data_IF_761217353660
#
_entry.id   IF_761217353660
#
_cell.length_a   1.000
_cell.length_b   1.000
_cell.length_c   1.000
_cell.angle_alpha   90.00
_cell.angle_beta   90.00
_cell.angle_gamma   90.00
#
_symmetry.space_group_name_H-M   'P 1'
#
loop_
_entity.id
_entity.type
_entity.pdbx_description
1 polymer ?
#
# COMPACT_ATOMS: atom_id res chain seq x y z
N UNK A 1 -29.60 0.19 78.99
CA UNK A 1 -28.44 0.91 79.26
C UNK A 1 -27.84 1.08 78.17
N UNK A 2 -27.91 2.64 77.97
CA UNK A 2 -26.96 3.60 78.91
C UNK A 2 -26.20 4.61 77.70
N UNK A 3 -26.79 5.91 77.16
CA UNK A 3 -26.01 6.63 76.46
C UNK A 3 -24.81 7.06 76.89
N UNK A 4 -23.75 7.68 76.25
CA UNK A 4 -22.83 8.37 76.86
C UNK A 4 -22.35 9.16 74.95
N UNK A 5 -22.09 10.07 75.13
CA UNK A 5 -21.70 11.13 74.10
C UNK A 5 -20.51 11.47 74.21
N UNK A 6 -19.61 11.73 73.09
CA UNK A 6 -18.39 12.66 72.98
C UNK A 6 -17.33 13.01 71.90
N UNK A 7 -17.73 14.46 71.45
CA UNK A 7 -17.41 15.07 70.15
C UNK A 7 -16.20 14.93 69.21
N UNK A 8 -16.17 14.97 67.59
CA UNK A 8 -15.53 15.48 67.01
C UNK A 8 -13.88 16.18 67.50
N UNK A 9 -12.97 15.85 66.20
CA UNK A 9 -11.89 16.87 65.53
C UNK A 9 -12.01 16.42 64.04
N UNK A 10 -12.10 17.57 63.48
CA UNK A 10 -11.99 17.21 61.67
C UNK A 10 -11.18 18.28 61.39
N UNK A 11 -10.04 17.92 60.83
CA UNK A 11 -9.06 19.16 59.94
C UNK A 11 -8.77 19.23 58.53
N UNK A 12 -9.17 20.20 57.84
CA UNK A 12 -9.15 20.59 56.33
C UNK A 12 -7.97 20.75 56.31
N UNK A 13 -7.76 20.44 54.83
CA UNK A 13 -6.86 21.09 54.22
C UNK A 13 -6.50 22.37 54.03
N UNK A 14 -5.19 23.24 53.87
CA UNK A 14 -5.15 24.20 53.19
C UNK A 14 -4.73 24.63 51.23
N UNK A 15 -5.05 24.89 50.46
CA UNK A 15 -5.00 25.06 48.99
C UNK A 15 -3.83 26.52 48.78
N UNK A 16 -3.18 26.49 48.14
CA UNK A 16 -2.69 27.93 47.36
C UNK A 16 -1.41 28.01 48.11
N UNK A 17 -0.46 28.78 47.04
CA UNK A 17 -0.63 28.93 45.51
C UNK A 17 0.97 28.95 44.96
N UNK A 18 1.18 28.79 44.02
CA UNK A 18 2.05 29.40 42.52
C UNK A 18 3.03 30.35 42.83
N UNK A 19 4.45 30.76 42.48
CA UNK A 19 5.16 30.36 41.50
C UNK A 19 6.44 30.53 41.25
N UNK A 20 7.53 29.71 39.99
CA UNK A 20 8.16 30.18 39.36
C UNK A 20 9.07 29.13 38.42
N UNK A 21 8.84 28.88 37.36
CA UNK A 21 9.34 29.24 36.17
C UNK A 21 10.75 28.75 36.26
N UNK A 22 11.30 28.04 35.87
CA UNK A 22 12.38 27.18 34.90
C UNK A 22 11.85 26.44 33.82
N UNK A 23 12.49 27.57 32.42
CA UNK A 23 12.41 27.63 31.33
C UNK A 23 13.42 26.33 30.88
N UNK A 24 13.43 25.26 30.74
CA UNK A 24 14.05 24.48 29.92
C UNK A 24 14.54 24.62 28.82
N UNK A 25 15.21 25.34 28.52
CA UNK A 25 15.81 25.24 26.83
C UNK A 25 15.90 24.06 26.26
N UNK A 26 16.24 24.34 24.64
CA UNK A 26 15.71 23.43 23.66
C UNK A 26 16.56 22.32 23.61
N UNK A 27 15.62 20.70 23.44
CA UNK A 27 15.77 19.70 23.00
C UNK A 27 16.49 19.42 22.34
N UNK A 28 17.83 18.92 22.88
CA UNK A 28 19.26 18.57 22.16
C UNK A 28 19.47 17.40 22.68
N UNK A 29 19.44 16.08 22.26
CA UNK A 29 20.31 15.42 21.91
C UNK A 29 19.87 13.65 21.59
N UNK A 30 18.53 13.78 20.59
CA UNK A 30 17.58 12.35 20.27
C UNK A 30 18.17 13.11 18.90
N UNK A 31 18.70 13.90 18.37
CA UNK A 31 18.95 13.68 17.03
C UNK A 31 19.82 12.76 16.71
N UNK A 32 21.32 12.85 17.41
CA UNK A 32 22.20 11.86 16.73
C UNK A 32 22.07 10.57 16.74
N UNK A 33 20.86 10.45 18.24
CA UNK A 33 20.66 8.21 18.20
C UNK A 33 19.74 8.48 16.62
N UNK A 34 18.49 9.27 16.75
CA UNK A 34 17.99 8.89 15.23
C UNK A 34 18.61 8.76 14.16
N UNK A 35 19.22 9.82 14.22
CA UNK A 35 20.56 9.72 12.80
C UNK A 35 20.95 8.42 12.71
N UNK A 36 21.66 8.14 13.64
CA UNK A 36 22.17 6.82 13.98
C UNK A 36 21.67 5.39 13.91
N UNK A 37 20.32 5.89 14.44
CA UNK A 37 19.07 4.76 14.29
C UNK A 37 18.95 4.12 12.75
N UNK A 38 18.27 5.39 12.20
CA UNK A 38 18.06 5.29 10.35
C UNK A 38 19.07 5.26 9.40
N UNK A 39 20.79 5.57 9.88
CA UNK A 39 21.70 4.85 9.11
C UNK A 39 21.68 3.43 9.23
N UNK A 40 21.31 2.82 10.85
CA UNK A 40 21.24 1.27 10.65
C UNK A 40 20.33 0.93 10.08
N UNK A 41 19.04 1.22 10.24
CA UNK A 41 17.94 0.60 9.49
C UNK A 41 17.97 0.84 8.06
N UNK A 42 18.75 1.91 7.60
CA UNK A 42 19.05 1.65 6.21
C UNK A 42 19.87 0.68 5.42
N UNK A 43 21.02 0.15 6.63
CA UNK A 43 21.82 -0.85 6.46
C UNK A 43 21.14 -1.92 6.38
N UNK A 44 20.70 -2.25 7.52
CA UNK A 44 19.86 -3.42 7.64
C UNK A 44 18.85 -3.86 6.80
N UNK A 45 18.22 -2.76 5.65
CA UNK A 45 17.13 -2.84 4.75
C UNK A 45 18.29 -3.01 3.45
N UNK A 46 19.51 -2.29 3.41
CA UNK A 46 20.35 -2.99 2.37
C UNK A 46 20.87 -4.16 1.93
N UNK A 47 21.00 -4.70 3.32
CA UNK A 47 21.53 -6.30 3.18
C UNK A 47 20.45 -6.98 2.88
N UNK A 48 19.08 -6.80 3.50
CA UNK A 48 18.06 -7.52 3.49
C UNK A 48 17.37 -7.83 1.34
N UNK A 49 18.06 -6.71 0.95
CA UNK A 49 17.60 -6.15 -0.32
C UNK A 49 18.58 -7.34 -1.45
N UNK A 50 20.34 -7.05 -0.74
CA UNK A 50 20.99 -7.69 -1.14
C UNK A 50 20.74 -9.17 -1.02
N UNK A 51 20.21 -9.82 0.27
CA UNK A 51 20.16 -10.99 0.39
C UNK A 51 18.25 -11.79 -0.11
N UNK A 52 17.80 -10.85 -0.54
CA UNK A 52 16.55 -11.12 -1.46
C UNK A 52 17.27 -11.07 -3.04
N UNK A 53 17.60 -10.60 -3.58
CA UNK A 53 18.28 -10.71 -4.83
C UNK A 53 18.89 -11.64 -5.22
N UNK A 54 19.62 -12.14 -4.41
CA UNK A 54 21.22 -13.26 -4.31
C UNK A 54 19.51 -14.86 -4.01
N UNK A 55 18.84 -14.82 -3.28
CA UNK A 55 17.65 -15.69 -3.15
C UNK A 55 16.72 -15.99 -4.64
N UNK A 56 16.29 -14.42 -5.19
CA UNK A 56 16.09 -14.50 -6.31
C UNK A 56 16.59 -15.26 -7.51
N UNK A 57 18.04 -15.01 -8.05
CA UNK A 57 18.83 -15.16 -8.81
C UNK A 57 18.53 -17.18 -8.73
N UNK A 58 19.45 -17.39 -7.43
CA UNK A 58 19.57 -18.83 -7.02
C UNK A 58 18.07 -19.46 -7.12
N UNK A 59 16.78 -19.04 -6.80
CA UNK A 59 15.87 -19.81 -6.99
C UNK A 59 15.32 -19.83 -8.60
N UNK A 60 15.82 -19.07 -9.61
CA UNK A 60 15.37 -19.11 -10.82
C UNK A 60 16.27 -19.67 -10.99
N UNK A 61 17.59 -19.99 -10.93
CA UNK A 61 18.44 -20.61 -11.60
C UNK A 61 17.98 -22.15 -11.14
N UNK A 62 17.38 -22.69 -10.10
CA UNK A 62 17.06 -23.66 -9.71
C UNK A 62 15.90 -24.13 -10.18
N UNK A 63 14.92 -23.39 -11.13
CA UNK A 63 14.08 -23.19 -11.77
C UNK A 63 14.45 -23.88 -13.43
N UNK A 64 15.51 -23.77 -13.60
CA UNK A 64 15.88 -23.58 -15.35
C UNK A 64 16.90 -25.20 -14.99
N UNK A 65 17.47 -25.38 -13.65
CA UNK A 65 18.58 -26.49 -13.88
C UNK A 65 17.45 -28.04 -13.61
N UNK A 66 16.49 -27.69 -12.82
CA UNK A 66 15.02 -28.51 -12.52
C UNK A 66 14.28 -28.98 -13.39
N UNK A 67 14.41 -28.66 -14.67
CA UNK A 67 13.51 -28.75 -15.59
C UNK A 67 12.00 -28.80 -15.28
N UNK A 68 11.70 -27.77 -14.99
CA UNK A 68 10.22 -27.21 -15.30
C UNK A 68 9.17 -28.09 -14.64
N UNK A 69 9.15 -28.72 -13.12
CA UNK A 69 7.84 -28.56 -12.39
C UNK A 69 7.19 -27.44 -12.61
N UNK A 70 6.09 -27.67 -13.51
CA UNK A 70 5.37 -26.83 -13.67
C UNK A 70 4.28 -27.15 -12.85
N UNK A 71 4.03 -26.62 -11.55
CA UNK A 71 2.78 -27.18 -10.92
C UNK A 71 1.22 -26.68 -11.87
N UNK A 72 0.54 -27.29 -12.09
CA UNK A 72 -0.42 -27.58 -12.85
C UNK A 72 -1.94 -26.46 -12.73
N UNK A 73 -0.78 -25.37 -12.48
CA UNK A 73 -2.01 -23.93 -12.90
C UNK A 73 -1.29 -23.43 -14.04
N UNK A 74 -2.37 -23.82 -15.10
CA UNK A 74 -2.04 -22.76 -16.26
C UNK A 74 -1.97 -21.47 -16.16
N UNK A 75 -0.67 -20.28 -16.21
CA UNK A 75 -0.81 -19.02 -15.52
C UNK A 75 -1.33 -19.03 -16.95
N UNK A 76 -2.47 -18.32 -16.89
CA UNK A 76 -2.97 -17.75 -18.48
C UNK A 76 -1.89 -17.51 -19.78
N UNK A 77 -2.15 -18.41 -20.57
CA UNK A 77 -1.43 -18.41 -21.92
C UNK A 77 -1.63 -16.75 -21.80
N UNK A 78 -0.85 -16.20 -22.66
CA UNK A 78 -0.63 -14.70 -23.27
C UNK A 78 -1.37 -14.84 -24.26
N UNK A 79 -2.36 -14.19 -24.44
CA UNK A 79 -2.93 -14.41 -25.90
C UNK A 79 -1.80 -13.24 -26.73
N UNK A 80 -1.75 -13.73 -27.66
CA UNK A 80 -0.63 -13.02 -28.72
C UNK A 80 -1.64 -12.23 -29.63
N UNK A 81 -2.16 -11.14 -29.27
CA UNK A 81 -2.70 -10.30 -30.34
C UNK A 81 -2.20 -9.87 -31.75
N UNK A 82 -2.87 -10.23 -32.89
CA UNK A 82 -2.43 -10.45 -33.94
C UNK A 82 -2.81 -8.48 -34.24
N UNK A 83 -1.31 -7.73 -34.58
CA UNK A 83 -1.34 -6.28 -34.81
C UNK A 83 -2.28 -5.90 -35.45
N UNK A 84 -3.15 -4.96 -34.87
CA UNK A 84 -4.36 -4.38 -35.77
C UNK A 84 -3.80 -2.77 -35.97
N UNK A 85 -3.28 -2.80 -37.24
CA UNK A 85 -2.89 -1.11 -37.55
C UNK A 85 -3.93 -0.40 -37.51
N UNK A 86 -4.21 0.58 -36.81
CA UNK A 86 -4.74 2.11 -37.49
C UNK A 86 -5.02 2.74 -36.32
N UNK A 87 -4.67 3.96 -36.37
CA UNK A 87 -5.04 5.12 -35.61
C UNK A 87 -4.39 6.04 -34.74
N UNK A 88 -3.98 6.60 -35.02
CA UNK A 88 -3.08 7.52 -34.06
C UNK A 88 -4.29 8.56 -33.23
N UNK A 89 -4.35 8.45 -32.04
CA UNK A 89 -4.93 9.12 -31.06
C UNK A 89 -4.20 9.46 -29.87
N UNK A 90 -4.22 10.70 -29.77
CA UNK A 90 -3.38 11.56 -28.47
C UNK A 90 -3.35 10.93 -27.16
N UNK A 91 -2.31 10.41 -26.57
CA UNK A 91 -2.91 9.90 -25.10
C UNK A 91 -3.50 11.32 -24.38
N UNK A 92 -4.38 11.41 -23.53
CA UNK A 92 -4.87 12.17 -22.80
C UNK A 92 -4.36 12.44 -21.58
N UNK A 93 -3.96 13.52 -21.26
CA UNK A 93 -3.50 14.22 -20.20
C UNK A 93 -4.50 13.78 -19.00
N UNK A 94 -4.04 13.38 -18.24
CA UNK A 94 -4.39 13.23 -16.64
C UNK A 94 -4.73 14.27 -15.80
N UNK A 95 -5.67 14.67 -15.36
CA UNK A 95 -6.00 15.99 -14.32
C UNK A 95 -4.98 16.24 -13.19
N UNK A 96 -4.33 17.42 -12.93
CA UNK A 96 -3.53 17.58 -12.11
C UNK A 96 -4.06 18.13 -10.99
N UNK A 97 -4.09 17.22 -9.71
CA UNK A 97 -3.72 17.68 -8.34
C UNK A 97 -3.55 16.83 -7.41
N UNK A 98 -3.02 17.52 -6.50
CA UNK A 98 -2.23 16.00 -4.90
C UNK A 98 -1.46 15.42 -5.73
N UNK A 99 -0.06 16.05 -4.32
CA UNK A 99 1.52 15.37 -4.14
C UNK A 99 1.57 14.36 -4.29
N UNK A 100 0.76 12.97 -4.33
CA UNK A 100 0.99 11.28 -4.55
C UNK A 100 1.19 11.23 -5.95
N UNK A 101 0.27 12.27 -6.62
CA UNK A 101 0.05 11.96 -8.17
C UNK A 101 1.37 12.46 -8.47
N UNK A 102 2.06 13.27 -8.06
CA UNK A 102 3.80 13.48 -8.58
C UNK A 102 4.14 12.00 -8.43
N UNK A 103 4.40 11.28 -6.87
CA UNK A 103 4.89 10.02 -7.00
C UNK A 103 5.08 8.90 -7.92
N UNK A 104 3.57 8.85 -7.85
CA UNK A 104 3.11 7.45 -8.90
C UNK A 104 4.02 7.42 -10.21
N UNK A 105 4.18 9.27 -10.70
CA UNK A 105 4.28 9.71 -11.93
C UNK A 105 5.95 9.79 -11.79
N UNK A 106 6.56 9.97 -10.46
CA UNK A 106 8.13 9.88 -10.57
C UNK A 106 8.73 8.13 -10.88
N UNK A 107 7.78 7.58 -10.63
CA UNK A 107 8.00 5.73 -10.11
C UNK A 107 8.10 5.55 -11.38
N UNK A 108 7.05 5.77 -12.55
CA UNK A 108 7.15 5.05 -14.00
C UNK A 108 7.74 5.17 -14.39
N UNK A 109 8.66 4.00 -14.87
CA UNK A 109 9.75 3.71 -15.93
C UNK A 109 8.98 3.31 -17.56
N UNK A 110 8.65 3.49 -18.50
CA UNK A 110 8.36 3.72 -19.89
C UNK A 110 9.05 2.68 -20.36
N UNK A 111 8.52 1.96 -21.47
CA UNK A 111 9.62 0.26 -21.64
C UNK A 111 8.93 0.21 -23.17
N UNK A 112 9.62 0.27 -24.30
CA UNK A 112 9.70 0.23 -25.49
C UNK A 112 9.95 -0.63 -26.44
N UNK A 113 9.55 -2.10 -25.99
CA UNK A 113 9.50 -2.84 -26.91
C UNK A 113 9.61 -3.21 -28.48
N UNK A 114 8.79 -1.84 -28.91
CA UNK A 114 8.73 -2.03 -30.18
C UNK A 114 9.26 -0.44 -30.94
N UNK A 115 10.79 -0.03 -29.94
CA UNK A 115 11.45 1.41 -30.24
C UNK A 115 10.57 2.16 -29.55
N UNK A 116 12.00 3.25 -29.59
CA UNK A 116 11.32 4.35 -29.22
C UNK A 116 10.70 5.88 -29.91
N UNK A 117 10.44 4.99 -31.35
CA UNK A 117 9.70 5.94 -32.00
C UNK A 117 7.99 5.60 -31.85
N UNK A 118 7.81 4.94 -31.18
CA UNK A 118 6.56 4.10 -30.71
C UNK A 118 6.07 4.47 -29.04
N UNK A 119 4.51 3.92 -29.51
CA UNK A 119 4.02 4.63 -27.67
C UNK A 119 4.68 3.44 -26.94
N UNK A 120 4.63 3.59 -25.42
CA UNK A 120 5.57 2.25 -24.47
C UNK A 120 4.72 1.28 -25.07
N UNK A 121 5.22 0.27 -24.46
CA UNK A 121 4.02 -0.70 -24.42
C UNK A 121 4.61 -1.78 -23.24
N UNK A 122 5.11 -1.49 -22.07
CA UNK A 122 4.38 -1.72 -20.79
C UNK A 122 5.26 -0.09 -19.88
N UNK A 123 4.98 -0.18 -18.48
CA UNK A 123 5.67 0.32 -17.32
C UNK A 123 6.00 -0.50 -16.56
N UNK A 124 7.20 -0.44 -15.82
CA UNK A 124 7.83 -0.68 -14.79
C UNK A 124 8.10 0.52 -13.24
N UNK A 125 8.16 -0.02 -12.56
CA UNK A 125 8.51 0.55 -11.39
C UNK A 125 9.49 1.06 -10.93
N UNK A 126 10.28 2.27 -10.42
CA UNK A 126 11.59 2.51 -10.18
C UNK A 126 11.84 1.62 -8.35
N UNK A 127 12.22 1.12 -8.51
CA UNK A 127 12.33 0.16 -7.04
C UNK A 127 13.00 0.98 -6.09
N UNK A 128 13.68 2.04 -5.99
CA UNK A 128 14.28 2.93 -5.15
C UNK A 128 13.01 3.61 -4.80
N UNK A 129 11.54 3.95 -5.01
CA UNK A 129 10.54 4.45 -4.69
C UNK A 129 9.19 3.41 -4.71
N UNK A 130 9.65 2.49 -4.37
CA UNK A 130 8.49 1.45 -4.19
C UNK A 130 8.71 0.98 -2.65
N UNK A 131 9.27 1.50 -1.49
CA UNK A 131 8.98 1.47 -0.64
C UNK A 131 7.67 3.00 -0.32
N UNK A 132 7.88 3.46 -1.02
CA UNK A 132 7.23 4.93 -0.44
C UNK A 132 5.63 5.43 -1.27
N UNK A 133 5.86 4.42 -2.48
CA UNK A 133 4.71 4.28 -3.33
C UNK A 133 3.57 3.57 -2.58
N UNK A 134 4.09 1.95 -2.73
CA UNK A 134 3.36 0.90 -2.40
C UNK A 134 3.37 0.25 -1.12
N UNK A 135 4.35 -0.07 -0.47
CA UNK A 135 4.83 -0.24 0.31
C UNK A 135 4.92 0.43 2.25
N UNK A 136 4.56 1.86 1.95
CA UNK A 136 4.79 2.74 3.42
C UNK A 136 4.66 2.86 4.13
N UNK A 137 3.80 1.42 5.07
CA UNK A 137 3.28 0.82 6.13
C UNK A 137 3.82 -0.71 6.25
N UNK A 138 4.37 -1.43 4.88
CA UNK A 138 4.83 -2.35 4.99
C UNK A 138 6.03 -2.69 5.74
N UNK A 139 6.59 -4.26 6.47
CA UNK A 139 7.78 -4.78 6.78
C UNK A 139 8.85 -5.01 5.81
N UNK A 140 10.35 -4.16 5.76
CA UNK A 140 11.31 -4.11 4.79
C UNK A 140 11.29 -5.57 4.27
N UNK A 141 11.06 -7.15 5.02
CA UNK A 141 10.95 -7.73 4.46
C UNK A 141 10.25 -8.19 2.95
N UNK A 142 9.00 -8.00 3.65
CA UNK A 142 8.02 -7.83 2.38
C UNK A 142 8.49 -6.39 1.40
N UNK A 143 9.03 -5.80 1.75
CA UNK A 143 9.20 -4.91 0.49
C UNK A 143 10.62 -5.21 -0.33
N UNK A 144 11.52 -6.51 0.24
CA UNK A 144 12.75 -6.69 -0.22
C UNK A 144 12.45 -7.59 -0.84
N UNK A 145 10.86 -8.52 -0.65
CA UNK A 145 10.67 -9.61 -1.79
C UNK A 145 9.73 -9.37 -2.91
N UNK A 146 9.01 -8.26 -2.50
CA UNK A 146 8.17 -7.73 -3.80
C UNK A 146 9.28 -6.98 -4.53
N UNK A 147 10.31 -6.38 -4.17
CA UNK A 147 11.36 -5.53 -5.44
C UNK A 147 11.31 -6.39 -6.06
N UNK A 148 12.42 -7.24 -5.62
CA UNK A 148 13.03 -8.88 -6.68
C UNK A 148 11.82 -9.45 -7.32
N UNK A 149 10.64 -9.39 -7.00
CA UNK A 149 9.58 -10.15 -7.87
C UNK A 149 8.55 -9.72 -8.59
N UNK A 150 8.75 -8.31 -8.92
CA UNK A 150 7.72 -7.18 -9.41
C UNK A 150 8.42 -7.57 -10.92
N UNK A 151 7.27 -6.68 -11.66
CA UNK A 151 7.60 -7.26 -13.44
C UNK A 151 6.85 -6.13 -13.86
N UNK A 152 7.46 -5.91 -15.16
CA UNK A 152 6.65 -4.64 -15.74
C UNK A 152 5.20 -5.26 -16.15
N UNK A 153 4.60 -4.03 -16.26
CA UNK A 153 3.09 -4.60 -16.33
C UNK A 153 2.78 -3.72 -18.17
N UNK A 154 1.87 -4.46 -18.53
CA UNK A 154 1.60 -4.50 -20.16
C UNK A 154 0.76 -3.33 -20.18
N UNK A 155 1.17 -2.41 -20.89
CA UNK A 155 -0.08 -1.61 -21.53
C UNK A 155 -1.85 -2.32 -21.87
N UNK A 156 -1.28 -2.91 -22.85
CA UNK A 156 -1.99 -3.25 -23.76
C UNK A 156 -3.94 -4.22 -23.10
N UNK A 157 -3.26 -4.82 -21.96
CA UNK A 157 -4.30 -5.46 -21.20
C UNK A 157 -5.18 -4.87 -20.47
N UNK A 158 -4.53 -3.50 -19.69
CA UNK A 158 -5.01 -2.51 -18.63
C UNK A 158 -5.73 -1.31 -19.41
N UNK A 159 -5.26 -1.56 -20.59
CA UNK A 159 -6.37 -0.32 -21.18
C UNK A 159 -7.03 -1.00 -22.50
N UNK A 160 -7.48 -2.11 -21.84
CA UNK A 160 -8.66 -2.82 -22.77
C UNK A 160 -10.24 -2.19 -21.88
N UNK A 161 -10.66 -1.52 -22.88
CA UNK A 161 -12.40 -0.76 -22.62
C UNK A 161 -13.19 -2.69 -22.16
N UNK A 162 -13.82 -2.43 -21.16
CA UNK A 162 -14.36 -3.36 -20.07
C UNK A 162 -15.70 -3.36 -20.61
N UNK A 163 -16.54 -4.03 -21.13
CA UNK A 163 -18.10 -3.76 -21.33
C UNK A 163 -18.97 -4.91 -20.14
N UNK A 164 -18.97 -4.18 -19.36
CA UNK A 164 -20.07 -4.71 -17.99
C UNK A 164 -21.46 -4.40 -18.53
N UNK A 165 -21.96 -5.36 -17.98
CA UNK A 165 -23.62 -5.50 -18.00
C UNK A 165 -24.41 -5.37 -16.43
N UNK A 166 -25.50 -4.52 -15.99
CA UNK A 166 -26.46 -4.65 -14.88
C UNK A 166 -26.48 -6.02 -14.57
N UNK A 167 -26.94 -7.34 -15.85
CA UNK A 167 -27.25 -8.42 -15.42
C UNK A 167 -26.38 -9.29 -15.06
N UNK A 168 -25.37 -9.24 -15.06
CA UNK A 168 -23.84 -10.16 -14.64
C UNK A 168 -23.23 -9.35 -14.15
N UNK A 169 -22.41 -8.18 -14.34
CA UNK A 169 -21.48 -7.85 -13.50
C UNK A 169 -22.24 -6.79 -12.10
N UNK A 170 -23.65 -6.41 -12.72
CA UNK A 170 -24.27 -5.62 -11.49
C UNK A 170 -24.67 -6.60 -10.45
N UNK A 171 -25.18 -7.85 -10.73
CA UNK A 171 -25.76 -8.79 -10.02
C UNK A 171 -24.93 -9.32 -8.61
N UNK A 172 -23.21 -8.94 -8.94
CA UNK A 172 -22.05 -9.68 -7.67
C UNK A 172 -22.37 -8.46 -7.04
N UNK A 173 -22.74 -9.00 -5.53
CA UNK A 173 -22.62 -7.98 -4.93
C UNK A 173 -21.13 -7.29 -4.58
N UNK A 174 -20.67 -5.94 -4.32
CA UNK A 174 -19.58 -5.35 -4.22
C UNK A 174 -19.03 -4.39 -3.25
N UNK A 175 -18.02 -5.10 -2.44
CA UNK A 175 -17.29 -4.47 -1.34
C UNK A 175 -16.23 -3.84 -1.80
N UNK A 176 -15.91 -2.41 -0.68
CA UNK A 176 -14.62 -1.82 -1.24
C UNK A 176 -13.83 -1.92 -0.32
N UNK A 177 -12.70 -2.03 -0.04
CA UNK A 177 -11.78 -1.85 1.46
C UNK A 177 -11.07 -0.19 1.19
N UNK A 178 -10.97 0.39 1.24
CA UNK A 178 -10.38 1.76 1.66
C UNK A 178 -9.02 1.57 2.54
N UNK A 179 -7.93 2.10 2.18
CA UNK A 179 -6.83 2.17 2.63
C UNK A 179 -6.46 3.78 2.39
N UNK A 180 -6.76 4.25 3.32
CA UNK A 180 -6.16 5.85 3.79
C UNK A 180 -5.04 6.17 3.44
N UNK A 181 -4.04 5.10 3.58
CA UNK A 181 -2.46 5.69 4.02
C UNK A 181 -1.79 5.59 2.44
N UNK A 182 -2.71 4.98 1.46
CA UNK A 182 -1.96 4.83 0.16
C UNK A 182 -1.36 5.84 -0.22
N UNK A 183 -0.30 5.22 -1.00
CA UNK A 183 0.58 6.62 -1.64
C UNK A 183 0.08 6.35 -3.39
N UNK A 184 -0.46 5.43 -4.09
CA UNK A 184 -0.31 5.17 -4.87
C UNK A 184 -1.87 5.37 -6.19
N UNK A 185 -2.99 4.95 -4.91
CA UNK A 185 -4.42 5.36 -5.30
C UNK A 185 -4.83 6.20 -3.83
N UNK A 186 -4.73 7.94 -3.96
CA UNK A 186 -4.90 8.43 -2.83
C UNK A 186 -6.40 8.68 -2.33
N UNK A 187 -6.67 8.80 -1.68
CA UNK A 187 -7.90 9.04 -0.71
C UNK A 187 -8.71 9.63 -1.43
N UNK A 188 -8.63 10.50 -2.01
CA UNK A 188 -9.23 11.35 -3.15
C UNK A 188 -9.66 10.89 -4.02
N UNK A 189 -9.18 9.95 -4.72
CA UNK A 189 -8.85 9.48 -5.89
C UNK A 189 -9.80 8.09 -5.52
N UNK A 190 -9.66 6.98 -3.93
CA UNK A 190 -10.43 6.24 -3.97
C UNK A 190 -11.94 6.41 -4.25
N UNK A 191 -12.14 7.63 -2.99
CA UNK A 191 -13.30 8.16 -3.23
C UNK A 191 -14.65 8.48 -4.59
N UNK A 192 -13.40 9.36 -5.59
CA UNK A 192 -14.12 9.21 -6.36
C UNK A 192 -14.34 7.53 -7.24
N UNK A 193 -13.80 6.61 -7.01
CA UNK A 193 -13.51 5.41 -7.76
C UNK A 193 -15.43 4.88 -7.03
N UNK A 194 -15.10 4.94 -5.57
CA UNK A 194 -16.95 4.93 -4.44
C UNK A 194 -17.61 5.65 -5.16
N UNK A 195 -18.02 6.97 -5.70
CA UNK A 195 -19.17 7.36 -6.31
C UNK A 195 -19.19 7.14 -7.44
N UNK A 196 -18.77 6.96 -8.50
CA UNK A 196 -18.76 6.60 -9.79
C UNK A 196 -19.20 5.16 -10.28
N UNK A 197 -18.40 4.05 -8.78
CA UNK A 197 -19.41 3.07 -9.28
C UNK A 197 -19.75 2.77 -7.80
N UNK A 198 -20.74 3.09 -6.94
CA UNK A 198 -21.38 2.54 -5.56
C UNK A 198 -21.02 0.73 -5.45
N UNK A 199 -20.23 0.64 -4.33
CA UNK A 199 -20.27 -0.70 -3.85
C UNK A 199 -21.67 -0.92 -2.27
N UNK A 200 -21.98 -2.36 -2.51
CA UNK A 200 -22.50 -2.33 -1.34
C UNK A 200 -22.44 -1.25 0.12
N UNK A 201 -21.12 -1.76 0.22
CA UNK A 201 -20.97 -1.36 1.52
C UNK A 201 -18.72 -1.01 1.39
N UNK A 202 -18.58 -0.19 2.13
CA UNK A 202 -16.98 0.24 2.50
C UNK A 202 -17.04 -0.06 3.63
N UNK A 203 -15.62 -0.51 3.63
CA UNK A 203 -14.76 -0.67 4.87
C UNK A 203 -13.80 0.11 4.82
N UNK A 204 -13.21 0.77 6.07
CA UNK A 204 -11.83 2.06 6.17
C UNK A 204 -10.63 0.61 6.80
N UNK A 205 -9.21 0.98 6.36
CA UNK A 205 -8.34 0.13 7.13
C UNK A 205 -7.31 0.90 6.93
N UNK A 206 -7.51 1.41 8.25
CA UNK A 206 -6.50 2.42 8.92
C UNK A 206 -5.33 1.90 9.32
N UNK A 207 -4.05 2.89 8.72
CA UNK A 207 -2.63 2.11 8.94
C UNK A 207 -2.27 1.25 7.36
N UNK A 208 -3.02 1.44 6.90
CA UNK A 208 -2.68 0.05 5.81
C UNK A 208 -2.24 1.21 4.07
N UNK A 209 -1.30 0.34 3.72
CA UNK A 209 -0.44 1.15 2.88
C UNK A 209 -1.62 0.75 1.86
N UNK A 210 -0.69 0.85 0.33
CA UNK A 210 -1.22 0.25 -1.00
C UNK A 210 -1.54 -1.02 -1.23
N UNK A 211 -0.42 -1.96 -0.34
CA UNK A 211 -0.47 -3.30 -0.33
C UNK A 211 -0.86 -4.20 1.04
N UNK A 212 -2.27 -3.71 1.28
CA UNK A 212 -3.16 -4.52 2.72
C UNK A 212 -2.29 -5.50 3.25
N UNK A 213 -2.55 -6.18 2.34
CA UNK A 213 -2.15 -8.11 2.29
C UNK A 213 -0.44 -7.92 2.96
N UNK A 214 0.20 -6.97 3.15
CA UNK A 214 1.30 -7.17 3.85
C UNK A 214 1.61 -5.88 4.95
N UNK A 215 1.08 -4.55 4.81
CA UNK A 215 1.22 -3.35 6.07
C UNK A 215 -0.15 -4.18 7.10
N UNK A 216 -1.03 -4.86 6.86
CA UNK A 216 -2.09 -5.19 7.86
C UNK A 216 -3.05 -6.65 7.59
N UNK A 217 -2.52 -7.70 7.51
CA UNK A 217 -2.58 -8.74 6.81
C UNK A 217 -3.77 -9.14 7.50
N UNK A 218 -3.36 -9.24 9.40
CA UNK A 218 -5.05 -9.90 9.87
C UNK A 218 -6.11 -8.66 9.85
N UNK A 219 -5.90 -7.30 10.06
CA UNK A 219 -7.00 -6.98 9.65
C UNK A 219 -7.52 -6.73 8.40
N UNK A 220 -7.33 -6.79 7.32
CA UNK A 220 -7.57 -7.73 6.27
C UNK A 220 -8.55 -8.51 6.19
N UNK A 221 -7.71 -9.67 7.20
CA UNK A 221 -8.66 -10.95 6.72
C UNK A 221 -9.72 -11.03 7.71
N UNK A 222 -9.65 -10.34 8.96
CA UNK A 222 -11.28 -10.03 10.05
C UNK A 222 -12.22 -9.08 8.92
N UNK A 223 -11.98 -8.36 8.04
CA UNK A 223 -12.51 -7.34 7.21
C UNK A 223 -13.19 -8.40 6.12
N UNK A 224 -12.27 -9.61 5.81
CA UNK A 224 -12.42 -10.57 4.74
C UNK A 224 -13.65 -11.48 5.33
N UNK A 225 -13.68 -12.27 6.57
CA UNK A 225 -14.26 -12.64 7.28
C UNK A 225 -15.54 -12.33 8.16
N UNK A 226 -15.87 -10.73 8.07
CA UNK A 226 -17.07 -9.97 8.16
C UNK A 226 -17.91 -10.06 6.87
N UNK A 227 -16.74 -9.38 6.25
CA UNK A 227 -17.50 -9.92 4.77
C UNK A 227 -18.42 -10.99 4.40
N UNK A 228 -17.69 -11.88 4.34
CA UNK A 228 -18.38 -13.47 3.88
C UNK A 228 -19.57 -14.03 5.16
N UNK A 229 -19.96 -13.53 5.81
CA UNK A 229 -20.70 -13.57 7.02
C UNK A 229 -21.93 -12.70 7.10
N UNK A 230 -22.24 -11.62 6.03
CA UNK A 230 -23.24 -10.77 6.17
C UNK A 230 -24.35 -11.52 5.24
N UNK A 231 -25.36 -11.49 5.36
CA UNK A 231 -26.41 -11.61 4.83
C UNK A 231 -26.52 -11.53 3.56
N UNK A 232 -27.12 -12.39 2.89
CA UNK A 232 -27.32 -12.53 1.10
C UNK A 232 -28.64 -11.36 1.34
N UNK A 233 -28.61 -10.70 -0.07
CA UNK A 233 -29.39 -9.38 0.06
C UNK A 233 -31.36 -10.12 -0.26
#
# INVERSE_FOLDING_TARGET
MGNCFARKTVTKRPVTKRLQNQQKGPNSSNRWARVRSSRKDKLDDSLLQEQALAAAILFRQHQQQNGGASLPFDRSASLRYPNSSSGSKKAGQLPRSSSSNDLMRQAQIFLYANGNDHPPTAIDLDKSLLRDLLFNQSPSKDVALASVSMRPIPFAPVLEKLSLSDMKYGSVRRFYVETPEDNAIPVVLQESMINSSPPEKVFRLKGADHSPFFSKPQALHKLFVEISKLPSP
#
